data_IF_089896882835
#
_entry.id   IF_089896882835
#
_cell.length_a   1.000
_cell.length_b   1.000
_cell.length_c   1.000
_cell.angle_alpha   90.00
_cell.angle_beta   90.00
_cell.angle_gamma   90.00
#
_symmetry.space_group_name_H-M   'P 1'
#
loop_
_entity.id
_entity.type
_entity.pdbx_description
1 polymer ?
#
# COMPACT_ATOMS: atom_id res chain seq x y z
N UNK A 1 -23.63 0.66 7.66
CA UNK A 1 -23.51 0.36 6.09
C UNK A 1 -22.45 0.44 5.60
N UNK A 2 -22.18 2.09 5.42
CA UNK A 2 -21.28 2.67 4.89
C UNK A 2 -19.73 2.42 5.55
N UNK A 3 -19.97 2.09 6.67
CA UNK A 3 -18.84 1.16 7.10
C UNK A 3 -18.08 0.26 6.73
N UNK A 4 -19.33 -0.62 6.24
CA UNK A 4 -18.51 -1.65 5.64
C UNK A 4 -18.37 -1.79 4.12
N UNK A 5 -19.05 -0.96 3.96
CA UNK A 5 -18.30 -0.48 2.34
C UNK A 5 -17.24 -0.01 2.06
N UNK A 6 -16.70 0.62 3.29
CA UNK A 6 -15.84 1.63 3.50
C UNK A 6 -14.31 0.08 3.73
N UNK A 7 -14.70 -0.73 4.68
CA UNK A 7 -13.97 -2.04 5.23
C UNK A 7 -13.29 -2.44 3.92
N UNK A 8 -14.56 -2.70 3.33
CA UNK A 8 -14.63 -3.62 2.01
C UNK A 8 -13.28 -3.04 0.88
N UNK A 9 -13.44 -1.85 0.64
CA UNK A 9 -12.87 -1.29 -0.36
C UNK A 9 -11.24 -0.99 0.08
N UNK A 10 -11.16 -1.28 1.39
CA UNK A 10 -9.98 -1.08 2.00
C UNK A 10 -9.37 -2.74 1.56
N UNK A 11 -10.08 -3.65 1.37
CA UNK A 11 -9.35 -4.87 1.27
C UNK A 11 -9.03 -4.52 -0.16
N UNK A 12 -10.15 -4.47 -0.93
CA UNK A 12 -10.25 -4.79 -2.46
C UNK A 12 -9.18 -3.84 -3.61
N UNK A 13 -7.88 -4.08 -3.05
CA UNK A 13 -6.98 -3.72 -3.60
C UNK A 13 -6.61 -4.33 -5.44
N UNK A 14 -6.74 -3.55 -6.03
CA UNK A 14 -6.35 -3.95 -7.34
C UNK A 14 -5.05 -3.88 -7.92
N UNK A 15 -4.28 -3.74 -7.00
CA UNK A 15 -3.06 -3.78 -7.00
C UNK A 15 -2.12 -3.17 -6.42
N UNK A 16 -0.88 -2.93 -6.59
CA UNK A 16 0.10 -2.39 -5.57
C UNK A 16 -0.16 -0.77 -5.42
N UNK A 17 -0.63 0.40 -6.52
CA UNK A 17 -0.91 1.39 -6.65
C UNK A 17 -2.14 1.61 -6.27
N UNK A 18 -3.08 0.57 -6.44
CA UNK A 18 -4.30 1.15 -5.73
C UNK A 18 -3.81 1.88 -4.29
N UNK A 19 -3.34 0.42 -3.62
CA UNK A 19 -3.17 0.89 -2.21
C UNK A 19 -2.02 1.86 -1.81
N UNK A 20 -1.23 2.07 -2.60
CA UNK A 20 -0.68 3.39 -2.35
C UNK A 20 -1.88 4.88 -2.82
N UNK A 21 -2.38 5.07 -3.87
CA UNK A 21 -3.55 5.79 -3.71
C UNK A 21 -4.36 5.44 -2.33
N UNK A 22 -4.76 4.51 -1.31
CA UNK A 22 -5.64 4.62 -0.65
C UNK A 22 -5.08 5.47 0.38
N UNK A 23 -3.59 5.14 0.74
CA UNK A 23 -2.90 5.10 1.70
C UNK A 23 -2.38 6.78 1.80
N UNK A 24 -2.66 7.56 0.63
CA UNK A 24 -2.32 8.57 0.35
C UNK A 24 -3.18 9.60 0.53
N UNK A 25 -4.37 8.89 -0.06
CA UNK A 25 -5.73 9.77 0.17
C UNK A 25 -5.90 9.85 1.71
N UNK A 26 -5.87 8.87 2.53
CA UNK A 26 -6.20 8.37 3.99
C UNK A 26 -5.32 9.51 4.72
N UNK A 27 -4.15 9.80 4.42
CA UNK A 27 -3.59 10.71 5.44
C UNK A 27 -3.51 12.27 4.44
N UNK A 28 -4.62 12.40 3.53
CA UNK A 28 -5.45 13.65 2.40
C UNK A 28 -3.53 14.19 2.49
N UNK A 29 -2.98 13.31 1.76
CA UNK A 29 -1.47 13.95 1.02
C UNK A 29 -1.47 14.14 -0.60
N UNK A 30 -0.94 14.89 -0.79
CA UNK A 30 -1.19 15.24 -2.25
C UNK A 30 -0.04 14.06 -3.11
N UNK A 31 0.21 13.55 -4.26
CA UNK A 31 0.58 12.75 -4.57
C UNK A 31 2.03 13.28 -4.88
N UNK A 32 3.15 13.19 -4.18
CA UNK A 32 4.72 13.35 -4.42
C UNK A 32 5.56 12.98 -3.76
N UNK A 33 6.80 12.59 -3.94
CA UNK A 33 7.98 11.49 -3.52
C UNK A 33 7.54 11.88 -2.09
N UNK A 34 7.20 12.98 -1.54
CA UNK A 34 7.85 13.38 -0.15
C UNK A 34 6.24 12.24 0.33
N UNK A 35 4.99 12.03 -0.27
CA UNK A 35 3.97 11.46 -0.01
C UNK A 35 4.26 10.56 -0.05
N UNK A 36 4.99 9.60 -1.14
CA UNK A 36 5.34 8.23 -1.03
C UNK A 36 6.72 8.01 -0.05
N UNK A 37 7.23 8.54 0.60
CA UNK A 37 8.18 8.65 1.62
C UNK A 37 7.32 8.26 2.92
N UNK A 38 5.91 9.51 3.06
CA UNK A 38 5.65 9.42 4.69
C UNK A 38 4.51 7.35 4.12
N UNK A 39 4.02 7.21 3.34
CA UNK A 39 3.26 5.87 3.13
C UNK A 39 4.27 4.64 2.77
N UNK A 40 5.28 4.93 2.70
CA UNK A 40 6.22 3.65 2.79
C UNK A 40 6.13 2.79 4.04
N UNK A 41 6.21 3.00 4.95
CA UNK A 41 6.56 1.85 6.05
C UNK A 41 5.02 1.29 6.60
N UNK A 42 3.53 2.09 5.62
CA UNK A 42 2.59 1.26 5.99
C UNK A 42 1.79 0.66 5.13
N UNK A 43 2.66 0.68 3.73
CA UNK A 43 2.90 -0.24 2.74
C UNK A 43 3.33 -1.13 2.84
N UNK A 44 4.61 -1.34 3.06
CA UNK A 44 5.36 -2.76 3.50
C UNK A 44 4.74 -3.20 4.69
N UNK A 45 4.24 -2.42 5.52
CA UNK A 45 3.28 -3.24 6.58
C UNK A 45 2.47 -3.99 5.96
N UNK A 46 1.36 -3.36 5.44
CA UNK A 46 0.26 -4.37 4.65
C UNK A 46 1.05 -4.78 3.75
N UNK A 47 1.90 -5.00 2.89
CA UNK A 47 2.62 -6.14 1.89
C UNK A 47 2.46 -7.78 2.69
N UNK A 48 3.64 -7.20 3.96
CA UNK A 48 3.76 -8.24 4.72
C UNK A 48 2.55 -8.63 5.47
N UNK A 49 1.33 -7.98 6.00
CA UNK A 49 0.32 -8.87 6.28
C UNK A 49 -0.86 -9.65 5.05
N UNK A 50 -0.24 -9.12 3.91
CA UNK A 50 -0.69 -9.72 2.55
C UNK A 50 -0.04 -11.20 2.91
N UNK A 51 1.25 -10.91 2.53
CA UNK A 51 1.98 -12.08 2.32
C UNK A 51 2.03 -13.36 3.18
N UNK A 52 1.20 -13.02 4.68
CA UNK A 52 1.19 -14.02 5.74
C UNK A 52 -0.36 -14.36 5.36
N UNK A 53 -1.32 -14.12 4.41
CA UNK A 53 -2.44 -14.21 4.71
C UNK A 53 -2.68 -15.06 3.18
N UNK A 54 -2.19 -14.86 1.98
CA UNK A 54 -2.71 -14.89 0.96
C UNK A 54 -1.07 -15.70 0.17
N UNK A 55 0.23 -16.02 1.38
CA UNK A 55 1.45 -16.37 0.35
C UNK A 55 2.40 -15.21 -0.78
N UNK A 56 3.54 -15.41 -0.79
CA UNK A 56 4.55 -14.48 -1.47
C UNK A 56 3.88 -14.83 -3.00
N UNK A 57 3.63 -15.52 -3.56
CA UNK A 57 3.42 -15.37 -4.75
C UNK A 57 2.11 -14.18 -5.21
N UNK A 58 1.24 -14.17 -4.19
CA UNK A 58 -0.06 -13.87 -4.33
C UNK A 58 0.51 -12.07 -4.33
N UNK A 59 1.79 -11.83 -3.34
CA UNK A 59 1.78 -10.26 -3.18
C UNK A 59 3.24 -10.28 -4.10
N UNK A 60 3.71 -10.58 -5.22
CA UNK A 60 4.35 -10.24 -5.62
C UNK A 60 4.69 -8.71 -6.23
N UNK A 61 4.25 -8.40 -6.77
CA UNK A 61 3.63 -7.37 -7.68
C UNK A 61 3.58 -6.08 -6.56
N UNK A 62 2.78 -6.43 -5.23
CA UNK A 62 3.29 -5.48 -3.86
C UNK A 62 4.77 -5.18 -3.62
N UNK A 63 5.36 -6.59 -3.62
CA UNK A 63 6.68 -6.65 -3.48
C UNK A 63 7.61 -6.02 -3.81
N UNK A 64 7.13 -5.80 -5.15
CA UNK A 64 8.29 -4.72 -6.29
C UNK A 64 8.44 -3.50 -5.69
N UNK A 65 6.87 -3.30 -5.52
CA UNK A 65 6.86 -1.35 -5.49
C UNK A 65 6.98 -1.03 -3.73
N UNK A 66 6.89 -2.36 -3.15
CA UNK A 66 7.30 -1.97 -1.47
C UNK A 66 8.91 -1.95 -1.44
N UNK A 67 9.61 -2.14 -2.32
CA UNK A 67 11.28 -2.58 -2.59
C UNK A 67 11.47 -1.15 -3.75
N UNK A 68 11.07 -0.76 -4.52
CA UNK A 68 10.88 0.74 -4.93
C UNK A 68 10.66 1.91 -4.19
N UNK A 69 9.78 1.81 -3.06
CA UNK A 69 9.42 2.89 -2.35
C UNK A 69 11.12 2.96 -1.12
N UNK A 70 11.68 1.74 -0.68
CA UNK A 70 12.30 1.54 0.16
C UNK A 70 13.41 2.11 -0.39
N UNK A 71 13.85 1.96 -1.50
CA UNK A 71 14.73 3.07 -2.67
C UNK A 71 14.58 4.29 -2.93
N UNK A 72 13.49 4.87 -2.64
CA UNK A 72 13.30 6.11 -2.56
C UNK A 72 13.16 6.49 -1.50
N UNK A 73 13.18 6.08 -0.33
CA UNK A 73 13.25 6.65 1.03
C UNK A 73 14.48 6.65 1.75
N UNK A 74 15.40 5.67 0.84
CA UNK A 74 16.94 5.92 1.12
C UNK A 74 17.80 6.53 0.38
N UNK A 75 17.01 7.05 -0.67
CA UNK A 75 17.68 7.64 -1.53
C UNK A 75 18.14 9.24 -1.46
#
# INVERSE_FOLDING_TARGET
>A
MNEDGFQLRLRNFEGPFDLLLQLIQDRKLDITEVALHEVTDEFVAYTRSLSEEKGLDAVTEFLVVAATLLDLKTA
#
